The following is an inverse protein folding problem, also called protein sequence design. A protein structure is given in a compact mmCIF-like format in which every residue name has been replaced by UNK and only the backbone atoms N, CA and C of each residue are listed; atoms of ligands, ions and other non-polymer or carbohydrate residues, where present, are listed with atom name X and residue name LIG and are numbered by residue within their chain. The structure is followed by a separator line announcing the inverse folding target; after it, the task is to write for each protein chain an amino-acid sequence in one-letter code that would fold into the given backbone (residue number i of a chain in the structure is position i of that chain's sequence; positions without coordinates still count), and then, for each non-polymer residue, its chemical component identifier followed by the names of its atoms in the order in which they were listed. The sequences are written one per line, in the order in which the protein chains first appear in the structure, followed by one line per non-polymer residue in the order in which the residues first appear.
data_IF_485433817089
#
_entry.id   IF_485433817089
#
_cell.length_a   1.000
_cell.length_b   1.000
_cell.length_c   1.000
_cell.angle_alpha   90.00
_cell.angle_beta   90.00
_cell.angle_gamma   90.00
#
_symmetry.space_group_name_H-M   'P 1'
#
loop_
_entity.id
_entity.type
_entity.pdbx_description
1 polymer ?
#
# COMPACT_ATOMS: atom_id res chain seq x y z
N UNK A 1 -32.03 -18.35 1.50
CA UNK A 1 -31.66 -17.41 2.22
C UNK A 1 -29.97 -17.69 2.36
N UNK A 2 -29.29 -16.62 1.82
CA UNK A 2 -27.42 -17.15 1.50
C UNK A 2 -26.67 -16.45 1.36
N UNK A 3 -26.34 -16.87 3.12
CA UNK A 3 -25.02 -17.98 3.14
C UNK A 3 -23.80 -16.43 2.43
N UNK A 4 -24.04 -15.57 2.39
CA UNK A 4 -22.56 -14.68 2.12
C UNK A 4 -22.91 -13.41 3.24
N UNK A 5 -23.99 -13.72 4.04
CA UNK A 5 -24.12 -12.43 4.85
C UNK A 5 -23.25 -12.28 6.38
N UNK A 6 -22.56 -13.62 6.68
CA UNK A 6 -21.72 -13.49 7.83
C UNK A 6 -19.84 -13.40 7.35
N UNK A 7 -19.05 -12.46 6.99
CA UNK A 7 -17.78 -12.13 6.67
C UNK A 7 -17.20 -13.69 7.82
N UNK A 8 -16.16 -14.26 7.23
CA UNK A 8 -16.01 -15.96 7.52
C UNK A 8 -14.65 -15.07 7.59
N UNK A 9 -13.62 -14.69 6.92
CA UNK A 9 -12.43 -14.88 7.15
C UNK A 9 -11.54 -13.98 6.04
N UNK A 10 -11.04 -12.74 6.29
CA UNK A 10 -10.05 -11.46 5.87
C UNK A 10 -9.58 -11.24 7.08
N UNK A 11 -9.73 -12.02 8.22
CA UNK A 11 -9.89 -11.16 9.99
C UNK A 11 -9.02 -10.32 9.95
N UNK A 12 -9.68 -8.82 9.96
CA UNK A 12 -10.62 -8.30 9.76
C UNK A 12 -10.84 -6.88 9.01
N UNK A 13 -10.52 -7.48 7.72
CA UNK A 13 -9.81 -6.19 6.56
C UNK A 13 -8.44 -5.57 7.11
N UNK A 14 -7.89 -5.90 7.79
CA UNK A 14 -6.77 -5.36 8.96
C UNK A 14 -7.24 -4.56 10.06
N UNK A 15 -8.51 -5.01 10.88
CA UNK A 15 -8.87 -4.50 12.18
C UNK A 15 -10.58 -3.77 11.68
N UNK A 16 -11.36 -4.57 12.31
CA UNK A 16 -12.87 -3.51 11.85
C UNK A 16 -13.04 -2.45 12.45
N UNK A 17 -11.86 -1.23 12.73
CA UNK A 17 -11.97 -0.38 13.51
C UNK A 17 -10.68 0.55 12.87
N UNK A 18 -10.33 0.45 12.03
CA UNK A 18 -9.13 1.41 11.01
C UNK A 18 -10.26 2.46 10.84
N UNK A 19 -10.45 3.31 11.77
CA UNK A 19 -10.59 4.98 11.26
C UNK A 19 -9.85 5.47 10.84
N UNK A 20 -9.86 5.13 9.04
CA UNK A 20 -8.91 6.16 7.99
C UNK A 20 -9.99 7.81 8.61
N UNK A 21 -8.96 8.50 8.61
CA UNK A 21 -9.53 10.35 9.49
C UNK A 21 -10.40 10.44 8.72
N UNK A 22 -11.48 10.94 8.44
CA UNK A 22 -12.52 11.25 8.16
C UNK A 22 -12.60 12.74 6.93
N UNK A 23 -10.96 12.98 6.69
CA UNK A 23 -10.67 13.61 5.62
C UNK A 23 -9.70 12.61 4.75
N UNK A 24 -11.20 12.47 4.10
CA UNK A 24 -11.26 11.72 2.59
C UNK A 24 -9.44 12.02 1.77
N UNK A 25 -8.38 11.14 1.96
CA UNK A 25 -7.32 11.22 1.15
C UNK A 25 -7.24 10.38 -0.47
N UNK A 26 -7.28 10.73 -0.83
CA UNK A 26 -7.32 10.52 -2.11
C UNK A 26 -5.86 9.28 -2.27
N UNK A 27 -5.92 7.87 -2.24
CA UNK A 27 -5.26 7.14 -2.12
C UNK A 27 -4.61 6.09 -3.49
N UNK A 28 -3.47 5.71 -3.68
CA UNK A 28 -2.86 5.02 -4.80
C UNK A 28 -1.87 3.86 -4.31
N UNK A 29 -2.59 2.60 -4.42
CA UNK A 29 -2.22 1.41 -4.14
C UNK A 29 -1.27 0.97 -5.47
N UNK A 30 0.37 1.54 -5.23
CA UNK A 30 1.78 1.06 -6.50
C UNK A 30 1.77 -0.88 -5.89
N UNK A 31 1.55 -1.48 -7.17
CA UNK A 31 1.87 -2.68 -6.62
C UNK A 31 0.71 -3.25 -6.29
N UNK A 32 -0.40 -3.04 -6.58
CA UNK A 32 -1.60 -3.33 -6.01
C UNK A 32 -1.99 -4.94 -6.08
N UNK A 33 -1.00 -5.68 -7.06
CA UNK A 33 -1.26 -7.14 -7.52
C UNK A 33 -2.96 -7.03 -7.68
N UNK A 34 -3.24 -8.54 -7.05
CA UNK A 34 -5.11 -8.35 -7.28
C UNK A 34 -5.58 -7.82 -6.82
N UNK A 35 -4.95 -6.29 -6.25
CA UNK A 35 -6.10 -5.53 -5.52
C UNK A 35 -7.16 -5.63 -4.78
N UNK A 36 -6.35 -6.69 -3.64
CA UNK A 36 -7.11 -7.03 -1.87
C UNK A 36 -7.12 -5.79 -1.50
N UNK A 37 -6.27 -5.38 -1.24
CA UNK A 37 -6.43 -3.84 -0.51
C UNK A 37 -7.01 -2.81 -0.77
N UNK A 38 -6.60 -2.46 -1.87
CA UNK A 38 -7.79 -1.56 -3.18
C UNK A 38 -9.13 -1.95 -2.93
N UNK A 39 -9.86 -3.39 -2.74
CA UNK A 39 -10.96 -3.50 -3.16
C UNK A 39 -11.57 -3.56 -1.27
N UNK A 40 -10.82 -3.48 -0.02
CA UNK A 40 -11.24 -3.13 1.43
C UNK A 40 -11.03 -1.46 0.92
N UNK A 41 -10.54 -0.91 0.93
CA UNK A 41 -10.67 0.68 1.06
C UNK A 41 -12.06 1.26 0.13
N UNK A 42 -12.16 0.67 -1.20
CA UNK A 42 -13.08 1.22 -1.61
C UNK A 42 -14.53 0.65 -1.17
N UNK A 43 -14.18 -0.39 -0.67
CA UNK A 43 -15.67 -0.98 0.58
C UNK A 43 -15.82 -0.17 1.89
N UNK A 44 -15.21 1.03 2.22
CA UNK A 44 -14.97 1.63 3.29
C UNK A 44 -15.39 3.39 2.71
N UNK A 45 -15.32 3.14 1.43
CA UNK A 45 -15.50 4.53 0.56
C UNK A 45 -14.70 5.40 0.51
N UNK A 46 -13.24 5.08 0.46
CA UNK A 46 -12.18 5.74 0.26
C UNK A 46 -11.82 5.66 -1.33
N UNK A 47 -11.73 6.40 -2.03
CA UNK A 47 -11.18 7.18 -2.92
C UNK A 47 -10.22 6.80 -3.50
N UNK A 48 -9.72 5.38 -4.60
CA UNK A 48 -8.45 4.44 -4.78
C UNK A 48 -8.07 4.35 -6.29
N UNK A 49 -7.06 5.16 -6.54
CA UNK A 49 -6.44 4.52 -8.16
C UNK A 49 -5.32 3.29 -7.86
N UNK A 50 -5.94 2.19 -8.26
CA UNK A 50 -4.94 1.13 -8.10
C UNK A 50 -4.24 0.50 -9.39
N UNK A 51 -3.27 0.29 -9.38
CA UNK A 51 -2.24 0.18 -10.26
C UNK A 51 -0.89 -1.00 -10.34
N UNK A 52 -0.37 -1.90 -10.82
CA UNK A 52 0.13 -3.00 -11.02
C UNK A 52 0.71 -3.29 -12.58
N UNK A 53 1.58 -3.73 -12.61
CA UNK A 53 2.32 -4.23 -13.67
C UNK A 53 2.42 -5.90 -13.73
N UNK A 54 2.12 -6.35 -13.04
CA UNK A 54 1.46 -7.40 -12.86
C UNK A 54 2.97 -8.78 -13.30
N UNK A 55 4.02 -8.18 -13.08
CA UNK A 55 5.10 -8.20 -13.49
C UNK A 55 5.67 -10.12 -12.63
N UNK A 56 5.49 -9.94 -11.35
CA UNK A 56 5.53 -10.91 -10.51
C UNK A 56 4.88 -12.19 -10.66
N UNK A 57 3.67 -12.45 -11.49
CA UNK A 57 3.06 -13.44 -11.60
C UNK A 57 2.86 -13.98 -13.21
N UNK A 58 2.82 -15.29 -13.11
CA UNK A 58 2.20 -15.56 -14.93
C UNK A 58 0.59 -15.96 -14.85
N UNK A 59 0.52 -15.04 -15.80
CA UNK A 59 -0.80 -14.17 -16.68
C UNK A 59 -2.27 -14.74 -16.54
N UNK A 60 -1.86 -16.32 -16.75
CA UNK A 60 -2.62 -16.78 -16.07
C UNK A 60 -3.39 -17.13 -14.87
N UNK A 61 -3.72 -15.64 -13.89
CA UNK A 61 -3.71 -16.01 -12.53
C UNK A 61 -4.58 -14.72 -12.26
N UNK A 62 -4.56 -13.84 -13.70
CA UNK A 62 -4.38 -12.14 -13.46
C UNK A 62 -6.23 -11.59 -12.48
N UNK A 63 -7.05 -12.65 -12.16
CA UNK A 63 -8.54 -12.37 -12.14
C UNK A 63 -8.21 -11.16 -10.88
N UNK A 64 -8.41 -10.15 -11.03
CA UNK A 64 -8.24 -8.86 -9.47
C UNK A 64 -9.92 -9.41 -8.99
N UNK A 65 -9.68 -8.63 -7.79
CA UNK A 65 -10.40 -8.19 -6.74
C UNK A 65 -11.60 -7.31 -7.15
N UNK A 66 -11.04 -6.32 -7.37
CA UNK A 66 -11.36 -5.18 -8.14
C UNK A 66 -10.24 -4.63 -9.18
N UNK A 67 -10.81 -3.54 -9.78
CA UNK A 67 -10.19 -3.08 -10.93
C UNK A 67 -9.18 -2.32 -10.44
N UNK A 68 -7.80 -2.92 -10.98
CA UNK A 68 -6.74 -2.18 -10.92
C UNK A 68 -5.32 -1.95 -12.31
N UNK A 69 -5.40 -0.68 -12.62
CA UNK A 69 -4.83 -0.48 -14.03
C UNK A 69 -3.36 -1.35 -14.24
N UNK A 70 -3.26 -2.05 -15.37
CA UNK A 70 -2.02 -2.50 -16.12
C UNK A 70 -1.14 -1.08 -16.08
N UNK A 71 -0.38 -1.42 -14.96
CA UNK A 71 0.85 0.68 -15.37
C UNK A 71 2.10 -0.12 -14.46
N UNK A 72 3.08 0.36 -14.47
CA UNK A 72 4.36 0.34 -14.13
C UNK A 72 4.62 1.38 -12.88
N UNK A 73 5.07 0.82 -11.62
CA UNK A 73 4.98 1.88 -10.39
C UNK A 73 5.42 3.33 -10.91
N UNK A 74 6.55 3.48 -11.72
CA UNK A 74 7.39 4.71 -11.75
C UNK A 74 6.17 5.58 -12.76
N UNK A 75 5.66 4.94 -13.54
CA UNK A 75 4.58 5.24 -14.92
C UNK A 75 3.40 6.30 -13.91
N UNK A 76 2.81 5.15 -13.05
CA UNK A 76 2.04 5.59 -11.86
C UNK A 76 1.84 6.79 -11.40
N UNK A 77 3.73 6.84 -10.78
CA UNK A 77 3.46 8.22 -10.19
C UNK A 77 3.84 9.42 -10.65
N UNK A 78 3.95 9.44 -11.80
CA UNK A 78 4.10 10.46 -13.13
C UNK A 78 2.91 10.86 -13.41
N UNK A 79 1.90 9.65 -13.78
CA UNK A 79 0.31 9.96 -14.08
C UNK A 79 -0.35 10.50 -12.98
N UNK A 80 -0.36 10.16 -11.92
CA UNK A 80 -1.20 10.05 -10.61
C UNK A 80 -0.76 10.59 -9.28
N UNK A 81 0.55 10.81 -9.18
CA UNK A 81 1.25 11.38 -7.81
C UNK A 81 0.97 12.51 -7.53
N UNK A 82 1.06 13.69 -8.23
CA UNK A 82 0.27 14.66 -7.68
C UNK A 82 -0.73 15.36 -7.81
N UNK A 83 -1.60 14.31 -7.72
CA UNK A 83 -3.64 13.95 -7.43
C UNK A 83 -3.51 13.35 -6.04
N UNK A 84 -2.40 12.87 -5.48
CA UNK A 84 -2.53 11.47 -4.09
C UNK A 84 -1.71 12.56 -3.34
N UNK A 85 -2.70 12.48 -1.94
CA UNK A 85 -2.00 12.84 -1.06
C UNK A 85 -1.59 11.41 0.04
N UNK A 86 -1.38 10.13 -0.58
CA UNK A 86 -1.19 8.78 -0.05
C UNK A 86 -0.92 8.03 -0.78
N UNK A 87 0.23 7.42 -1.33
CA UNK A 87 0.60 6.39 -1.67
C UNK A 87 0.46 5.34 -1.00
N UNK A 88 0.51 3.89 -1.14
CA UNK A 88 0.20 2.32 -0.31
C UNK A 88 1.23 1.92 -1.46
N UNK A 89 2.53 0.64 -0.53
CA UNK A 89 3.23 0.26 -0.95
C UNK A 89 3.25 -0.70 -0.52
N UNK A 90 2.32 -2.24 -0.53
CA UNK A 90 2.29 -3.57 -0.29
C UNK A 90 3.28 -4.41 -0.61
N UNK A 91 4.20 -5.01 0.04
CA UNK A 91 5.48 -5.84 -0.38
C UNK A 91 6.02 -6.23 -1.17
N UNK A 92 6.73 -5.06 -1.53
CA UNK A 92 7.84 -5.29 -2.78
C UNK A 92 8.50 -5.59 -3.19
N UNK A 93 8.73 -6.49 -4.23
CA UNK A 93 9.79 -7.42 -4.56
C UNK A 93 10.77 -6.88 -3.89
N UNK A 94 12.29 -7.79 -3.46
CA UNK A 94 13.65 -7.99 -2.94
C UNK A 94 14.35 -6.88 -4.05
N UNK A 95 14.14 -6.44 -4.65
CA UNK A 95 15.01 -5.58 -5.98
C UNK A 95 14.79 -4.06 -5.76
N UNK A 96 15.15 -3.35 -7.02
CA UNK A 96 15.08 -1.96 -6.38
C UNK A 96 14.25 -1.29 -6.87
N UNK A 97 13.30 -2.07 -7.24
CA UNK A 97 11.91 -0.73 -7.98
C UNK A 97 11.63 -0.01 -6.89
N UNK A 98 11.20 -0.11 -5.62
CA UNK A 98 10.82 0.69 -4.55
C UNK A 98 11.59 2.06 -4.14
N UNK A 99 12.82 1.57 -4.45
CA UNK A 99 13.38 2.96 -4.31
C UNK A 99 13.18 4.29 -5.52
N UNK A 100 13.41 4.25 -6.26
CA UNK A 100 13.17 5.10 -7.57
C UNK A 100 11.76 5.74 -7.33
N UNK A 101 10.84 4.47 -7.05
CA UNK A 101 9.45 4.93 -7.15
C UNK A 101 9.27 6.04 -5.94
N UNK A 102 9.67 5.75 -4.43
CA UNK A 102 9.54 6.45 -3.71
C UNK A 102 10.30 7.98 -3.42
N UNK A 103 11.30 7.60 -4.55
CA UNK A 103 12.43 9.16 -5.33
C UNK A 103 11.03 9.96 -6.12
N UNK A 104 10.44 9.42 -7.02
CA UNK A 104 10.20 10.17 -8.30
C UNK A 104 8.43 10.35 -7.27
N UNK A 105 8.20 10.03 -6.04
CA UNK A 105 7.17 10.52 -5.63
C UNK A 105 7.28 12.00 -5.02
N UNK A 106 8.41 11.75 -4.77
CA UNK A 106 9.13 13.01 -3.99
C UNK A 106 9.11 14.37 -4.44
N UNK A 107 10.34 13.67 -5.87
CA UNK A 107 10.13 14.66 -7.33
C UNK A 107 8.63 15.13 -7.62
N UNK A 108 7.64 14.54 -7.77
CA UNK A 108 6.63 15.05 -8.23
C UNK A 108 5.61 15.87 -7.75
N UNK A 109 5.55 15.29 -6.04
CA UNK A 109 4.85 15.38 -5.16
C UNK A 109 5.43 15.43 -3.35
N UNK A 110 6.62 16.28 -3.30
CA UNK A 110 6.96 16.40 -1.86
C UNK A 110 6.26 16.28 -0.79
N UNK A 111 5.19 16.45 -0.44
CA UNK A 111 3.76 16.69 0.21
C UNK A 111 3.37 15.16 0.20
N UNK A 112 3.32 14.03 -0.63
CA UNK A 112 2.82 12.80 -0.29
C UNK A 112 3.67 11.82 0.80
N UNK A 113 2.63 11.13 1.17
CA UNK A 113 3.17 10.07 2.47
C UNK A 113 2.46 8.91 2.01
N UNK A 114 3.84 8.32 2.08
CA UNK A 114 4.02 6.84 2.00
C UNK A 114 3.06 5.63 3.06
N UNK A 115 2.40 5.34 2.79
CA UNK A 115 1.99 3.97 3.75
C UNK A 115 2.42 2.41 2.94
N UNK A 116 3.66 2.05 3.83
CA UNK A 116 4.72 1.12 3.62
C UNK A 116 3.53 -0.30 4.20
N UNK A 117 3.72 -1.29 3.45
CA UNK A 117 3.16 -2.25 4.42
C UNK A 117 4.55 -3.84 3.94
N UNK A 118 5.31 -3.94 5.01
CA UNK A 118 6.80 -4.94 4.18
C UNK A 118 7.60 -5.17 5.91
N UNK A 119 8.49 -5.84 5.19
CA UNK A 119 9.87 -6.54 6.39
C UNK A 119 10.72 -5.21 6.14
N UNK A 120 11.66 -5.11 7.29
CA UNK A 120 12.46 -4.80 7.15
C UNK A 120 14.29 -5.52 7.24
N UNK A 121 14.98 -5.76 6.77
CA UNK A 121 15.65 -6.92 6.00
C UNK A 121 15.48 -7.96 6.46
N UNK A 122 14.07 -7.99 5.23
CA UNK A 122 13.84 -9.43 5.19
C UNK A 122 13.39 -9.23 3.49
N UNK A 123 11.98 -9.99 3.45
CA UNK A 123 11.91 -10.16 1.45
C UNK A 123 10.96 -8.90 1.15
N UNK A 124 11.19 -7.97 1.56
CA UNK A 124 10.34 -6.84 0.90
C UNK A 124 11.66 -5.64 0.55
N UNK A 125 11.85 -4.62 -0.46
CA UNK A 125 12.93 -3.92 -0.98
C UNK A 125 14.29 -3.65 -0.55
N UNK A 126 14.97 -3.31 -1.41
CA UNK A 126 16.33 -3.01 -0.88
C UNK A 126 16.43 -2.47 -0.14
N UNK A 127 17.29 -2.50 0.50
CA UNK A 127 18.69 -1.92 1.37
C UNK A 127 18.36 -0.43 1.04
N UNK A 128 18.62 0.32 0.20
CA UNK A 128 18.15 2.01 -0.43
C UNK A 128 16.89 2.53 -0.13
N UNK A 129 15.90 1.70 -0.77
CA UNK A 129 14.48 1.88 -0.07
C UNK A 129 14.42 2.07 1.33
N UNK A 130 14.75 1.68 1.96
CA UNK A 130 15.10 1.29 3.68
C UNK A 130 15.49 2.24 4.42
N UNK A 131 17.14 2.84 3.66
CA UNK A 131 17.61 3.87 4.23
C UNK A 131 17.30 5.49 3.83
N UNK A 132 16.47 5.34 2.60
CA UNK A 132 15.51 6.58 2.39
C UNK A 132 14.48 6.89 2.99
N UNK A 133 13.63 5.74 3.53
CA UNK A 133 12.51 5.88 4.11
C UNK A 133 12.26 6.77 5.13
N UNK A 134 11.95 7.57 5.51
CA UNK A 134 11.97 8.16 6.85
C UNK A 134 10.61 8.66 7.41
N UNK A 135 10.46 7.19 8.56
CA UNK A 135 9.53 6.62 8.88
C UNK A 135 8.56 7.94 10.25
N UNK A 136 7.49 8.10 10.38
CA UNK A 136 6.59 9.33 10.89
C UNK A 136 6.29 8.59 12.01
N UNK A 137 7.22 8.80 13.15
CA UNK A 137 6.35 8.21 14.50
C UNK A 137 5.45 8.79 15.26
N UNK A 138 5.40 10.15 15.39
CA UNK A 138 4.24 10.89 15.58
C UNK A 138 3.07 11.31 15.21
N UNK A 139 2.01 10.52 14.50
CA UNK A 139 0.98 10.54 13.80
C UNK A 139 0.24 9.42 14.84
N UNK A 140 -0.71 10.25 15.89
CA UNK A 140 -1.16 9.12 17.18
C UNK A 140 -2.35 8.57 16.27
N UNK A 141 -3.06 8.89 15.21
CA UNK A 141 -4.04 8.19 14.50
C UNK A 141 -3.39 7.18 13.72
N UNK A 142 -2.08 7.38 12.96
CA UNK A 142 -1.91 6.15 12.23
C UNK A 142 -0.95 5.45 13.10
N UNK A 143 -0.57 5.49 14.46
CA UNK A 143 -0.15 4.93 15.38
C UNK A 143 -1.00 3.75 16.03
N UNK A 144 -2.15 4.04 15.92
CA UNK A 144 -3.40 3.51 16.47
C UNK A 144 -3.82 2.52 15.80
N UNK A 145 -3.46 2.11 13.96
CA UNK A 145 -3.24 1.40 12.93
C UNK A 145 -2.27 0.49 13.05
N UNK A 146 -1.17 0.95 13.52
CA UNK A 146 0.07 0.09 13.76
C UNK A 146 -0.09 -1.19 14.73
N UNK A 147 -1.22 -0.94 15.91
CA UNK A 147 -1.15 -1.46 17.20
C UNK A 147 -2.25 -2.22 16.95
N UNK A 148 -3.03 -2.55 15.77
CA UNK A 148 -4.19 -3.38 15.29
C UNK A 148 -3.79 -4.39 14.09
N UNK A 149 -2.40 -3.84 13.59
CA UNK A 149 -1.57 -4.74 12.20
C UNK A 149 -1.51 -5.99 13.14
N UNK A 150 -1.88 -6.82 11.92
CA UNK A 150 -2.03 -8.81 11.70
C UNK A 150 -0.70 -9.31 10.91
N UNK A 151 0.71 -9.81 11.42
CA UNK A 151 1.18 -10.25 10.56
C UNK A 151 0.72 -12.03 10.56
N UNK A 152 0.60 -12.65 9.07
CA UNK A 152 0.76 -13.70 8.87
C UNK A 152 1.50 -14.77 9.39
N UNK A 153 1.86 -15.96 10.63
CA UNK A 153 2.71 -16.65 10.96
C UNK A 153 3.55 -16.68 10.50
N UNK A 154 4.74 -16.90 10.42
CA UNK A 154 6.36 -16.24 10.41
C UNK A 154 6.91 -15.81 9.08
N UNK A 155 5.89 -14.78 9.38
CA UNK A 155 5.89 -13.28 8.97
C UNK A 155 6.25 -12.24 9.61
N UNK A 156 7.41 -11.26 9.68
CA UNK A 156 7.49 -10.31 10.28
C UNK A 156 7.50 -8.81 9.81
N UNK A 157 6.30 -8.65 9.19
CA UNK A 157 5.75 -7.16 8.67
C UNK A 157 5.49 -5.99 9.03
N UNK A 158 5.66 -5.01 9.01
CA UNK A 158 4.66 -3.94 9.67
C UNK A 158 4.21 -2.73 8.40
N UNK A 159 2.95 -2.40 9.15
CA UNK A 159 2.56 -1.23 8.36
C UNK A 159 3.31 -0.33 9.04
N UNK A 160 3.88 1.01 8.15
CA UNK A 160 5.13 2.15 8.71
C UNK A 160 4.36 3.41 7.61
N UNK A 161 3.87 4.73 8.11
CA UNK A 161 4.22 5.75 7.40
C UNK A 161 5.14 6.66 7.56
N UNK A 162 5.78 6.79 6.28
CA UNK A 162 6.64 7.69 5.68
C UNK A 162 6.41 8.43 4.68
N UNK A 163 7.94 8.85 4.28
CA UNK A 163 8.77 9.82 3.42
C UNK A 163 9.61 9.35 2.74
N UNK A 164 9.75 9.75 1.37
CA UNK A 164 11.69 9.90 1.27
C UNK A 164 12.31 10.79 1.32
N UNK A 165 13.40 11.10 2.31
CA UNK A 165 14.75 11.67 2.64
C UNK A 165 15.66 11.02 1.47
N UNK A 166 16.53 12.16 1.64
CA UNK A 166 18.11 12.54 1.17
C UNK A 166 19.07 11.86 2.36
#
# INVERSE_FOLDING_TARGET
MDFFKDVTDIRDIVASDIKIPEEILDQMPIMAGRGWWTYALRQKGVNVIATDDFSWMNRSWIDTLTEVEEVDAIEAVERYGKEVDVVTMGWPYMDDTAYPVIKRLHEVNPNALVVYIGERGGCTADDNFHEHFEIMFNDPKFNKVTTRYQSWEHIHDYILLGRYSE
#
